data_IF_139878562766
#
_entry.id   IF_139878562766
#
_cell.length_a   1.000
_cell.length_b   1.000
_cell.length_c   1.000
_cell.angle_alpha   90.00
_cell.angle_beta   90.00
_cell.angle_gamma   90.00
#
_symmetry.space_group_name_H-M   'P 1'
#
loop_
_entity.id
_entity.type
_entity.pdbx_description
1 polymer ?
#
# COMPACT_ATOMS: atom_id res chain seq x y z
N UNK A 1 -18.34 10.30 -21.23
CA UNK A 1 -16.86 10.28 -20.92
C UNK A 1 -16.38 9.03 -21.61
N UNK A 2 -14.40 9.03 -22.19
CA UNK A 2 -14.50 7.87 -22.77
C UNK A 2 -13.48 7.09 -22.37
N UNK A 3 -13.43 6.15 -22.06
CA UNK A 3 -12.24 5.44 -21.19
C UNK A 3 -10.85 5.56 -21.93
N UNK A 4 -9.94 5.74 -20.68
CA UNK A 4 -8.61 6.01 -21.84
C UNK A 4 -7.93 4.88 -21.18
N UNK A 5 -8.06 4.10 -20.07
CA UNK A 5 -7.20 2.83 -19.98
C UNK A 5 -7.69 1.49 -19.85
N UNK A 6 -7.06 0.29 -20.09
CA UNK A 6 -8.09 -0.31 -18.88
C UNK A 6 -6.68 -1.59 -19.41
N UNK A 7 -6.34 -1.95 -18.00
CA UNK A 7 -5.09 -3.49 -17.83
C UNK A 7 -6.16 -4.13 -17.06
N UNK A 8 -5.21 -5.43 -16.60
CA UNK A 8 -5.67 -6.19 -15.09
C UNK A 8 -4.09 -5.65 -14.29
N UNK A 9 -4.60 -5.28 -13.43
CA UNK A 9 -3.59 -4.79 -12.43
C UNK A 9 -2.90 -6.26 -11.65
N UNK A 10 -4.70 -6.81 -11.28
CA UNK A 10 -3.95 -7.75 -10.12
C UNK A 10 -4.72 -9.22 -10.66
N UNK A 11 -4.07 -9.99 -10.33
CA UNK A 11 -4.90 -11.75 -10.07
C UNK A 11 -5.77 -11.86 -9.50
N UNK A 12 -6.62 -10.78 -8.50
CA UNK A 12 -7.56 -11.38 -7.68
C UNK A 12 -8.45 -10.42 -7.82
N UNK A 13 -9.65 -10.14 -6.48
CA UNK A 13 -10.04 -8.45 -6.91
C UNK A 13 -8.93 -7.32 -5.62
N UNK A 14 -9.30 -5.80 -6.66
CA UNK A 14 -8.58 -4.78 -6.02
C UNK A 14 -9.17 -4.26 -5.00
N UNK A 15 -8.42 -4.20 -3.86
CA UNK A 15 -8.58 -3.94 -2.30
C UNK A 15 -8.85 -2.53 -2.13
N UNK A 16 -7.77 -1.50 -2.91
CA UNK A 16 -7.90 -0.25 -2.61
C UNK A 16 -6.89 0.46 -3.75
N UNK A 17 -6.88 1.46 -3.89
CA UNK A 17 -6.24 2.50 -5.35
C UNK A 17 -5.58 3.64 -4.72
N UNK A 18 -4.46 4.40 -5.24
CA UNK A 18 -4.52 5.23 -4.35
C UNK A 18 -3.72 6.17 -5.86
N UNK A 19 -3.89 7.29 -6.36
CA UNK A 19 -3.55 8.38 -7.44
C UNK A 19 -2.11 9.05 -6.90
N UNK A 20 -1.06 9.46 -7.28
CA UNK A 20 0.14 10.30 -6.93
C UNK A 20 0.33 11.03 -8.07
N UNK A 21 1.23 11.56 -7.00
CA UNK A 21 1.45 13.00 -8.32
C UNK A 21 2.61 12.37 -10.02
N UNK A 22 2.73 12.94 -10.50
CA UNK A 22 3.07 12.46 -12.14
C UNK A 22 1.63 11.37 -12.84
N UNK A 23 0.60 11.10 -12.97
CA UNK A 23 -0.15 9.93 -13.07
C UNK A 23 0.35 8.45 -12.10
N UNK A 24 1.00 8.25 -11.18
CA UNK A 24 1.05 7.40 -10.63
C UNK A 24 0.16 6.53 -10.42
N UNK A 25 0.01 5.40 -10.29
CA UNK A 25 -1.17 4.66 -9.56
C UNK A 25 -0.65 3.67 -8.72
N UNK A 26 -1.21 3.74 -7.63
CA UNK A 26 -0.88 2.12 -6.39
C UNK A 26 -2.39 1.83 -6.43
N UNK A 27 -1.84 0.05 -6.47
CA UNK A 27 -2.72 -1.01 -6.03
C UNK A 27 -2.65 -1.80 -5.30
N UNK A 28 -3.01 -2.31 -4.62
CA UNK A 28 -3.35 -3.45 -4.07
C UNK A 28 -4.49 -4.06 -4.23
N UNK A 29 -4.00 -5.85 -3.82
CA UNK A 29 -4.76 -6.69 -4.27
C UNK A 29 -4.69 -7.54 -3.69
N UNK A 30 -5.92 -9.00 -3.99
CA UNK A 30 -6.21 -9.83 -3.17
C UNK A 30 -4.79 -11.29 -3.91
N UNK A 31 -4.23 -10.88 -4.23
CA UNK A 31 -3.14 -11.53 -5.23
C UNK A 31 -1.76 -11.39 -4.25
N UNK A 32 -1.99 -10.70 -2.72
CA UNK A 32 -0.91 -10.32 -2.24
C UNK A 32 0.01 -9.10 -2.84
N UNK A 33 0.17 -8.99 -3.85
CA UNK A 33 0.29 -7.48 -4.54
C UNK A 33 -0.17 -6.33 -4.15
N UNK A 34 1.35 -5.18 -4.24
CA UNK A 34 0.77 -3.58 -3.94
C UNK A 34 1.60 -3.61 -4.84
N UNK A 35 1.19 -2.80 -6.51
CA UNK A 35 2.00 -2.66 -7.41
C UNK A 35 1.81 -1.26 -7.39
N UNK A 36 2.50 -0.30 -8.30
CA UNK A 36 2.98 0.71 -8.97
C UNK A 36 2.85 1.01 -9.93
N UNK A 37 2.36 1.81 -10.98
CA UNK A 37 1.77 1.69 -12.52
C UNK A 37 2.27 3.08 -12.63
N UNK A 38 2.64 3.59 -13.91
CA UNK A 38 2.54 4.36 -14.75
C UNK A 38 2.00 4.01 -15.97
N UNK A 39 0.73 4.89 -15.88
CA UNK A 39 -0.35 4.45 -17.05
C UNK A 39 -0.96 3.07 -16.70
N UNK A 40 -0.43 1.77 -18.22
CA UNK A 40 -0.71 1.09 -18.05
C UNK A 40 0.41 0.01 -17.86
N UNK A 41 1.43 0.60 -17.49
CA UNK A 41 2.92 -0.23 -17.29
C UNK A 41 2.99 -0.03 -15.87
N UNK A 42 3.55 -1.62 -15.32
CA UNK A 42 3.93 -1.72 -14.05
C UNK A 42 5.29 -1.56 -13.90
N UNK A 43 5.54 0.18 -12.62
CA UNK A 43 6.87 0.55 -12.72
C UNK A 43 7.47 -0.60 -11.46
N UNK A 44 6.78 -1.29 -10.51
CA UNK A 44 7.54 -1.81 -9.37
C UNK A 44 6.58 -2.66 -8.54
N UNK A 45 6.56 -3.47 -8.05
CA UNK A 45 5.75 -3.95 -6.82
C UNK A 45 6.05 -3.53 -5.45
N UNK A 46 5.83 -3.47 -4.31
CA UNK A 46 6.10 -3.43 -3.37
C UNK A 46 6.17 -4.10 -2.23
N UNK A 47 8.11 -4.20 -1.77
CA UNK A 47 8.16 -5.20 -1.17
C UNK A 47 8.31 -4.96 0.38
N UNK A 48 7.12 -5.51 0.11
CA UNK A 48 6.99 -5.07 2.39
C UNK A 48 7.84 -6.03 3.14
N UNK A 49 7.68 -7.48 2.51
CA UNK A 49 8.18 -8.81 2.90
C UNK A 49 9.82 -8.57 3.06
N UNK A 50 10.50 -8.02 2.03
CA UNK A 50 11.86 -8.39 2.38
C UNK A 50 12.43 -7.34 3.08
N UNK A 51 11.69 -6.66 4.57
CA UNK A 51 12.37 -6.42 5.70
C UNK A 51 12.00 -6.45 6.45
N UNK A 52 10.91 -8.02 6.73
CA UNK A 52 10.35 -8.10 7.58
C UNK A 52 10.44 -10.27 7.51
N UNK A 53 11.99 -10.62 7.61
CA UNK A 53 12.06 -11.85 7.68
C UNK A 53 11.71 -12.95 8.21
N UNK A 54 11.04 -12.52 9.53
CA UNK A 54 10.08 -13.69 10.41
C UNK A 54 8.59 -13.87 10.05
N UNK A 55 8.46 -12.84 9.09
CA UNK A 55 6.50 -12.71 8.24
C UNK A 55 6.94 -14.05 7.17
N UNK A 56 6.33 -14.83 7.23
CA UNK A 56 5.75 -16.12 5.83
C UNK A 56 5.58 -15.15 4.83
N UNK A 57 5.87 -15.84 3.69
CA UNK A 57 4.98 -15.66 2.36
C UNK A 57 3.41 -15.74 2.45
N UNK A 58 3.14 -14.73 1.72
CA UNK A 58 1.28 -14.39 1.80
C UNK A 58 0.95 -14.34 3.14
N UNK A 59 1.52 -14.18 4.66
CA UNK A 59 1.05 -14.65 5.57
C UNK A 59 -0.21 -12.81 5.74
N UNK A 60 0.38 -12.14 5.15
CA UNK A 60 -0.35 -11.03 5.12
C UNK A 60 -0.75 -10.26 3.42
N UNK A 61 -1.75 -9.63 3.27
CA UNK A 61 -1.98 -8.76 2.26
C UNK A 61 -2.03 -6.88 2.45
N UNK A 62 -1.57 -6.31 1.16
CA UNK A 62 -1.87 -5.04 1.58
C UNK A 62 -3.43 -4.60 1.76
N UNK A 63 -4.60 -4.35 2.32
CA UNK A 63 -5.73 -3.70 2.69
C UNK A 63 -6.00 -2.35 2.73
N UNK A 64 -5.01 -1.00 2.58
CA UNK A 64 -5.10 0.14 1.62
C UNK A 64 -3.85 0.70 1.50
N UNK A 65 -3.80 1.82 0.28
CA UNK A 65 -2.70 2.74 0.39
C UNK A 65 -3.21 4.09 0.27
N UNK A 66 -2.59 5.12 0.57
CA UNK A 66 -2.80 6.20 0.45
C UNK A 66 -1.21 6.87 0.69
N UNK A 67 -1.16 8.42 -0.45
CA UNK A 67 -0.63 9.04 -0.03
C UNK A 67 -0.64 9.89 0.13
N UNK A 68 0.31 10.81 1.26
CA UNK A 68 0.48 11.73 1.90
C UNK A 68 1.44 13.08 1.59
N UNK A 69 0.85 14.21 1.37
CA UNK A 69 1.95 15.40 0.91
C UNK A 69 2.80 15.94 2.78
N UNK A 70 3.94 15.80 2.70
CA UNK A 70 4.66 16.18 4.28
C UNK A 70 4.81 17.56 4.36
N UNK A 71 3.74 18.01 5.37
CA UNK A 71 3.68 19.15 4.98
C UNK A 71 5.43 20.29 6.25
N UNK A 72 5.48 21.29 5.28
CA UNK A 72 6.77 22.04 5.98
C UNK A 72 8.29 21.49 5.14
N UNK A 73 7.79 20.12 4.31
CA UNK A 73 9.30 19.55 3.44
C UNK A 73 8.48 19.80 1.78
N UNK A 74 9.31 20.69 1.44
CA UNK A 74 9.27 20.87 -0.46
C UNK A 74 9.16 19.95 -1.04
N UNK A 75 8.05 19.18 -1.65
CA UNK A 75 8.38 17.85 -2.62
C UNK A 75 8.65 16.67 -1.90
N UNK A 76 8.31 16.64 -0.57
CA UNK A 76 8.54 15.39 0.28
C UNK A 76 7.11 14.64 0.24
N UNK A 77 6.93 13.21 -0.36
CA UNK A 77 6.06 12.58 -0.67
C UNK A 77 6.07 11.22 0.03
N UNK A 78 4.97 10.78 0.98
CA UNK A 78 4.69 9.69 1.54
C UNK A 78 3.58 8.96 0.70
N UNK A 79 3.87 7.48 0.88
CA UNK A 79 3.00 6.41 0.46
C UNK A 79 2.75 5.64 2.25
N UNK A 80 1.32 5.55 2.95
CA UNK A 80 0.97 5.08 3.78
C UNK A 80 0.70 3.70 2.85
N UNK A 81 0.70 2.35 3.90
CA UNK A 81 -0.14 1.35 3.41
C UNK A 81 0.05 0.62 4.37
N UNK A 82 -1.69 0.24 4.92
CA UNK A 82 -2.34 -1.20 5.76
C UNK A 82 -2.18 -2.53 5.29
N UNK A 83 -1.63 -3.22 6.02
CA UNK A 83 -1.16 -5.02 5.62
C UNK A 83 -2.22 -5.67 7.11
N UNK A 84 -3.06 -6.44 6.29
CA UNK A 84 -3.73 -6.99 7.25
C UNK A 84 -3.45 -8.51 6.94
N UNK A 85 -3.14 -9.59 8.50
CA UNK A 85 -3.44 -11.27 7.77
C UNK A 85 -4.43 -11.71 7.14
N UNK A 86 -3.95 -12.25 6.35
CA UNK A 86 -4.74 -13.00 5.16
C UNK A 86 -5.66 -13.93 5.70
N UNK A 87 -5.41 -14.62 6.76
CA UNK A 87 -5.88 -15.82 7.49
C UNK A 87 -6.35 -15.28 8.83
N UNK A 88 -7.54 -15.60 8.74
CA UNK A 88 -8.44 -15.35 10.21
C UNK A 88 -7.85 -16.33 11.31
N UNK A 89 -7.12 -16.27 12.80
CA UNK A 89 -6.85 -17.05 13.15
C UNK A 89 -7.28 -16.84 14.89
N UNK A 90 -7.23 -17.70 15.94
CA UNK A 90 -7.91 -17.40 17.05
C UNK A 90 -7.63 -16.27 17.57
N UNK A 91 -6.29 -16.39 17.58
CA UNK A 91 -5.22 -15.18 17.71
C UNK A 91 -4.74 -14.83 16.67
N UNK A 92 -4.84 -13.48 16.35
CA UNK A 92 -4.96 -13.08 15.02
C UNK A 92 -3.68 -12.09 15.28
N UNK A 93 -2.59 -12.52 14.59
CA UNK A 93 -1.08 -11.72 14.39
C UNK A 93 -1.43 -10.23 14.42
N UNK A 94 -0.60 -9.11 14.47
CA UNK A 94 -1.08 -7.82 14.68
C UNK A 94 -1.33 -7.00 12.86
N UNK A 95 -2.03 -6.21 12.56
CA UNK A 95 -1.88 -5.62 11.77
C UNK A 95 -0.86 -4.81 11.90
N UNK A 96 -0.01 -4.16 10.37
CA UNK A 96 0.84 -3.00 10.13
C UNK A 96 0.50 -1.71 9.09
N UNK A 97 0.97 -0.95 9.73
CA UNK A 97 0.98 0.37 9.11
C UNK A 97 2.29 0.19 8.45
N UNK A 98 2.45 0.58 7.23
CA UNK A 98 4.02 1.02 6.64
C UNK A 98 4.34 2.35 6.02
N UNK A 99 4.86 3.35 5.97
CA UNK A 99 5.41 4.20 6.02
C UNK A 99 6.45 4.22 4.68
N UNK A 100 5.99 4.60 3.37
CA UNK A 100 7.53 4.61 2.44
C UNK A 100 7.78 5.87 2.16
N UNK A 101 8.64 5.86 1.58
CA UNK A 101 9.21 6.99 0.79
C UNK A 101 8.06 7.18 -0.26
N UNK A 102 7.48 7.86 -0.89
CA UNK A 102 6.53 8.11 -2.30
C UNK A 102 6.77 8.35 -3.03
N UNK A 103 8.84 8.26 -3.59
CA UNK A 103 9.02 8.39 -5.17
C UNK A 103 9.76 7.02 -5.31
N UNK A 104 10.74 6.56 -4.31
CA UNK A 104 11.55 5.26 -4.69
C UNK A 104 10.68 3.93 -4.07
N UNK A 105 9.76 4.51 -3.35
CA UNK A 105 8.41 3.01 -3.01
C UNK A 105 9.71 2.11 -1.94
N UNK A 106 10.52 3.11 -1.17
CA UNK A 106 11.27 2.08 -0.22
C UNK A 106 10.81 2.28 1.11
N UNK A 107 10.49 1.24 1.69
CA UNK A 107 9.92 1.60 3.39
C UNK A 107 10.88 2.22 4.04
N UNK A 108 9.97 3.19 5.23
CA UNK A 108 10.83 4.17 5.91
C UNK A 108 10.83 3.50 7.27
N UNK A 109 9.60 3.18 7.53
CA UNK A 109 8.76 2.74 8.55
C UNK A 109 7.74 2.02 9.10
N UNK A 110 8.05 0.68 9.52
CA UNK A 110 6.69 -0.33 9.28
C UNK A 110 6.28 -0.16 11.38
N UNK A 111 5.66 -0.34 11.33
CA UNK A 111 4.68 -0.38 12.85
C UNK A 111 3.79 -0.85 13.05
N UNK A 112 3.84 -2.28 14.08
CA UNK A 112 2.21 -3.03 14.23
C UNK A 112 0.92 -1.73 14.62
N UNK A 113 -0.11 -1.86 14.42
CA UNK A 113 -1.13 -0.90 14.67
C UNK A 113 -2.45 -1.82 15.33
N UNK A 114 -2.34 -2.83 15.84
CA UNK A 114 -2.94 -3.99 16.86
C UNK A 114 -3.52 -4.97 16.04
N UNK A 115 -4.17 -6.33 16.61
CA UNK A 115 -4.78 -7.21 16.10
C UNK A 115 -6.24 -6.91 15.86
N UNK A 116 -7.10 -6.14 15.70
CA UNK A 116 -8.17 -5.88 15.16
C UNK A 116 -8.01 -5.46 13.65
N UNK A 117 -9.03 -6.26 12.77
CA UNK A 117 -8.55 -6.10 11.39
C UNK A 117 -8.86 -4.61 10.79
N UNK A 118 -7.85 -3.46 10.22
CA UNK A 118 -8.24 -2.40 10.08
C UNK A 118 -9.05 -2.85 8.95
N UNK A 119 -10.02 -1.64 8.61
CA UNK A 119 -10.63 -1.86 7.40
C UNK A 119 -10.52 -0.73 6.66
N UNK A 120 -10.13 0.51 6.73
CA UNK A 120 -10.16 1.79 6.25
C UNK A 120 -8.79 2.44 6.23
N UNK A 121 -8.42 3.28 5.76
CA UNK A 121 -6.84 4.30 6.02
C UNK A 121 -7.73 5.46 5.36
N UNK A 122 -7.42 7.14 6.17
CA UNK A 122 -7.49 8.04 5.51
C UNK A 122 -6.08 8.87 5.72
N UNK A 123 -5.76 10.11 5.33
CA UNK A 123 -4.54 10.41 5.14
C UNK A 123 -5.64 11.98 5.37
N UNK A 124 -4.73 13.15 6.48
CA UNK A 124 -5.24 14.31 6.83
C UNK A 124 -4.86 15.19 5.13
N UNK A 125 -5.35 16.42 5.46
CA UNK A 125 -4.46 16.94 3.81
C UNK A 125 -3.38 17.65 4.39
N UNK A 126 -2.78 17.87 5.59
CA UNK A 126 -1.38 17.70 5.88
C UNK A 126 -0.64 17.05 6.00
N UNK A 127 -1.21 15.77 5.64
CA UNK A 127 -0.10 14.47 5.21
C UNK A 127 0.37 13.90 6.21
N UNK A 128 0.72 14.26 7.34
CA UNK A 128 1.36 14.38 8.74
C UNK A 128 0.70 13.38 9.67
#
# INVERSE_FOLDING_TARGET
MKKTLEFRAHNGEIEDIALGPDNKVVTAGRDFQCCVWQQDQLVTGLRWHENLPGIPDKAYRYQACRFGAVEGSAGALRLYTVQVPHKRERRPPPCYLTKWDGKSFLPLLTRPCGSEVVSCLSISDSGT
#
